data_IF_565943884437
#
_entry.id   IF_565943884437
#
_cell.length_a   1.000
_cell.length_b   1.000
_cell.length_c   1.000
_cell.angle_alpha   90.00
_cell.angle_beta   90.00
_cell.angle_gamma   90.00
#
_symmetry.space_group_name_H-M   'P 1'
#
loop_
_entity.id
_entity.type
_entity.pdbx_description
1 polymer ?
#
# COMPACT_ATOMS: atom_id res chain seq x y z
N UNK A 1 49.19 -58.65 30.96
CA UNK A 1 48.27 -57.85 32.05
C UNK A 1 47.79 -56.98 31.56
N UNK A 2 46.70 -56.09 31.96
CA UNK A 2 45.75 -55.31 30.77
C UNK A 2 45.30 -54.20 31.13
N UNK A 3 44.98 -53.16 30.11
CA UNK A 3 43.57 -52.10 30.40
C UNK A 3 44.75 -50.81 29.49
N UNK A 4 43.69 -50.50 28.19
CA UNK A 4 42.27 -49.84 28.56
C UNK A 4 42.88 -48.35 28.86
N UNK A 5 42.36 -46.96 28.84
CA UNK A 5 41.29 -46.64 28.35
C UNK A 5 41.46 -45.25 27.86
N UNK A 6 41.08 -44.43 26.62
CA UNK A 6 40.44 -43.15 26.31
C UNK A 6 40.27 -42.17 27.76
N UNK A 7 40.50 -41.06 27.49
CA UNK A 7 39.56 -39.76 28.03
C UNK A 7 39.17 -38.63 27.42
N UNK A 8 38.23 -38.32 26.40
CA UNK A 8 37.97 -36.79 26.92
C UNK A 8 38.62 -35.13 25.98
N UNK A 9 37.86 -35.12 25.10
CA UNK A 9 37.75 -33.78 24.98
C UNK A 9 37.88 -32.58 26.18
N UNK A 10 38.44 -31.29 25.94
CA UNK A 10 37.53 -30.27 26.19
C UNK A 10 37.25 -29.52 24.68
N UNK A 11 35.47 -28.85 24.73
CA UNK A 11 35.16 -27.89 24.22
C UNK A 11 36.01 -26.41 24.27
N UNK A 12 36.48 -25.91 23.13
CA UNK A 12 36.64 -24.35 23.72
C UNK A 12 37.19 -23.64 21.85
N UNK A 13 36.48 -22.77 21.61
CA UNK A 13 37.06 -21.66 20.21
C UNK A 13 36.87 -22.27 18.76
N UNK A 14 35.80 -22.76 18.55
CA UNK A 14 34.83 -22.03 17.66
C UNK A 14 35.37 -20.03 16.98
N UNK A 15 36.13 -20.23 16.66
CA UNK A 15 36.68 -18.40 16.29
C UNK A 15 37.35 -18.56 15.02
N UNK A 16 37.06 -17.86 13.79
CA UNK A 16 38.42 -17.62 13.01
C UNK A 16 37.92 -18.28 11.46
N UNK A 17 37.12 -17.70 10.95
CA UNK A 17 37.47 -17.42 9.48
C UNK A 17 37.21 -18.69 8.78
N UNK A 18 36.61 -18.30 7.13
CA UNK A 18 36.67 -17.37 6.10
C UNK A 18 35.92 -16.77 5.65
N UNK A 19 35.51 -15.93 4.47
CA UNK A 19 35.32 -15.88 3.63
C UNK A 19 33.98 -15.16 3.20
N UNK A 20 34.12 -13.92 2.38
CA UNK A 20 33.93 -13.60 1.55
C UNK A 20 32.51 -14.31 0.73
N UNK A 21 31.98 -13.94 0.78
CA UNK A 21 30.47 -13.90 -0.17
C UNK A 21 29.51 -12.54 -0.20
N UNK A 22 30.24 -11.85 -1.38
CA UNK A 22 29.39 -10.68 -1.42
C UNK A 22 28.26 -11.07 -2.18
N UNK A 23 26.84 -11.37 -1.87
CA UNK A 23 25.63 -11.65 -2.29
C UNK A 23 25.02 -10.39 -2.67
N UNK A 24 25.30 -10.19 -3.78
CA UNK A 24 24.27 -8.84 -4.26
C UNK A 24 23.00 -8.41 -3.89
N UNK A 25 23.39 -7.25 -3.33
CA UNK A 25 22.19 -6.45 -2.93
C UNK A 25 21.30 -6.51 -4.52
N UNK A 26 20.63 -7.24 -4.76
CA UNK A 26 19.24 -6.98 -5.53
C UNK A 26 18.93 -5.36 -5.10
N UNK A 27 18.84 -4.59 -5.81
CA UNK A 27 18.09 -3.53 -5.97
C UNK A 27 17.01 -3.69 -6.17
N UNK A 28 15.60 -3.99 -4.66
CA UNK A 28 14.57 -4.09 -4.83
C UNK A 28 14.15 -2.59 -5.32
N UNK A 29 13.98 -2.31 -6.41
CA UNK A 29 13.58 -1.08 -7.28
C UNK A 29 12.05 -1.49 -5.82
N UNK A 30 12.05 -0.30 -5.05
CA UNK A 30 10.82 0.29 -4.63
C UNK A 30 10.54 1.07 -5.43
N UNK A 31 10.04 0.77 -6.48
CA UNK A 31 8.84 1.88 -6.86
C UNK A 31 8.40 2.79 -6.17
N UNK A 32 8.82 3.60 -5.87
CA UNK A 32 8.65 4.80 -5.43
C UNK A 32 7.49 5.57 -6.25
N UNK A 33 5.98 5.48 -5.94
CA UNK A 33 5.06 6.08 -7.00
C UNK A 33 5.68 7.14 -7.62
N UNK A 34 6.17 7.27 -8.65
CA UNK A 34 6.79 8.06 -9.48
C UNK A 34 6.10 9.87 -9.29
N UNK A 35 6.23 10.38 -8.22
CA UNK A 35 5.88 11.38 -7.60
C UNK A 35 6.30 12.99 -9.20
N UNK A 36 5.44 12.59 -10.31
CA UNK A 36 5.76 13.39 -11.24
C UNK A 36 5.75 14.94 -10.95
N UNK A 37 7.00 15.44 -11.49
CA UNK A 37 6.68 16.77 -10.79
C UNK A 37 5.88 17.77 -11.33
N UNK A 38 5.01 17.37 -12.63
CA UNK A 38 4.15 17.75 -12.84
C UNK A 38 2.60 18.19 -11.72
N UNK A 39 2.37 17.61 -10.77
CA UNK A 39 1.60 17.71 -9.83
C UNK A 39 1.95 18.82 -9.11
N UNK A 40 2.93 19.86 -9.43
CA UNK A 40 2.79 20.68 -8.35
C UNK A 40 2.27 22.27 -9.09
N UNK A 41 1.39 22.09 -10.08
CA UNK A 41 0.85 22.76 -10.92
C UNK A 41 -1.04 22.36 -10.02
N UNK A 42 -1.04 23.14 -9.57
CA UNK A 42 -2.85 22.82 -9.10
C UNK A 42 -3.68 21.98 -10.47
N UNK A 43 -3.44 21.98 -11.11
CA UNK A 43 -3.95 21.95 -12.60
C UNK A 43 -4.13 20.25 -12.52
N UNK A 44 -2.84 19.60 -11.72
CA UNK A 44 -2.22 18.27 -11.72
C UNK A 44 -3.48 17.73 -10.04
N UNK A 45 -3.76 17.89 -9.40
CA UNK A 45 -4.48 17.79 -8.27
C UNK A 45 -5.86 18.19 -8.49
N UNK A 46 -6.22 18.80 -9.50
CA UNK A 46 -7.59 18.54 -10.13
C UNK A 46 -7.65 17.47 -10.95
N UNK A 47 -6.64 17.24 -12.03
CA UNK A 47 -7.37 16.23 -13.22
C UNK A 47 -6.75 14.64 -11.89
N UNK A 48 -6.04 14.61 -11.23
CA UNK A 48 -6.11 13.71 -10.63
C UNK A 48 -7.96 13.47 -9.72
N UNK A 49 -8.09 14.33 -9.00
CA UNK A 49 -9.15 14.02 -8.38
C UNK A 49 -11.02 13.63 -9.85
N UNK A 50 -10.80 14.05 -10.42
CA UNK A 50 -11.53 13.92 -11.61
C UNK A 50 -11.61 12.62 -11.83
N UNK A 51 -10.15 11.99 -12.22
CA UNK A 51 -9.47 10.34 -12.27
C UNK A 51 -10.31 9.76 -10.74
N UNK A 52 -10.04 10.14 -10.04
CA UNK A 52 -10.58 9.40 -8.39
C UNK A 52 -12.16 8.97 -8.66
N UNK A 53 -12.70 10.60 -8.89
CA UNK A 53 -14.08 10.64 -8.86
C UNK A 53 -14.81 9.20 -10.14
N UNK A 54 -14.06 9.88 -11.04
CA UNK A 54 -14.76 8.80 -12.05
C UNK A 54 -14.06 6.76 -11.97
N UNK A 55 -13.30 6.76 -11.28
CA UNK A 55 -13.18 5.81 -11.00
C UNK A 55 -13.81 5.03 -9.49
N UNK A 56 -14.17 5.70 -9.03
CA UNK A 56 -14.76 6.02 -7.70
C UNK A 56 -16.39 5.75 -8.15
N UNK A 57 -17.16 6.35 -9.58
CA UNK A 57 -18.50 5.81 -9.76
C UNK A 57 -18.25 4.53 -10.90
N UNK A 58 -17.76 4.37 -11.74
CA UNK A 58 -17.38 3.08 -12.29
C UNK A 58 -17.67 1.81 -10.97
N UNK A 59 -16.92 1.80 -9.99
CA UNK A 59 -16.83 0.98 -8.83
C UNK A 59 -18.11 1.10 -8.28
N UNK A 60 -18.92 1.58 -7.98
CA UNK A 60 -20.48 1.25 -7.77
C UNK A 60 -21.35 1.10 -9.19
N UNK A 61 -21.02 1.38 -9.86
CA UNK A 61 -22.07 0.90 -11.19
C UNK A 61 -22.50 -0.21 -11.39
N UNK A 62 -20.85 -0.89 -10.51
CA UNK A 62 -20.89 -2.67 -11.12
C UNK A 62 -21.72 -3.01 -10.02
N UNK A 63 -22.69 -4.15 -10.11
CA UNK A 63 -23.62 -4.64 -9.27
C UNK A 63 -23.16 -5.76 -8.50
N UNK A 64 -23.58 -5.73 -7.16
CA UNK A 64 -22.65 -6.48 -6.06
C UNK A 64 -23.36 -8.20 -6.39
N UNK A 65 -22.11 -9.06 -6.14
CA UNK A 65 -22.21 -10.63 -6.67
C UNK A 65 -23.05 -10.58 -5.13
N UNK A 66 -23.99 -11.80 -5.56
CA UNK A 66 -25.20 -12.58 -4.65
C UNK A 66 -24.19 -13.10 -3.27
N UNK A 67 -22.90 -13.83 -3.80
CA UNK A 67 -22.16 -14.07 -2.39
C UNK A 67 -20.92 -12.86 -2.21
N UNK A 68 -21.01 -12.10 -1.03
CA UNK A 68 -20.81 -11.21 -0.52
C UNK A 68 -21.50 -9.97 -0.47
N UNK A 69 -22.91 -10.06 -0.89
CA UNK A 69 -23.28 -8.74 -1.18
C UNK A 69 -23.73 -7.57 -0.07
N UNK A 70 -23.48 -7.74 1.41
CA UNK A 70 -23.80 -7.32 2.07
C UNK A 70 -22.15 -6.39 2.46
N UNK A 71 -21.01 -6.86 2.42
CA UNK A 71 -19.60 -6.25 1.81
C UNK A 71 -19.60 -5.56 1.25
N UNK A 72 -19.80 -5.88 0.10
CA UNK A 72 -20.10 -4.72 -1.12
C UNK A 72 -20.64 -4.05 -1.33
N UNK A 73 -22.32 -3.76 -0.63
CA UNK A 73 -22.99 -2.81 -0.52
C UNK A 73 -22.49 -1.93 0.68
N UNK A 74 -21.63 -2.30 1.65
CA UNK A 74 -20.93 -1.76 2.96
C UNK A 74 -19.91 -0.95 2.07
N UNK A 75 -19.25 -1.28 1.20
CA UNK A 75 -18.21 -0.66 0.36
C UNK A 75 -18.45 0.28 -0.61
N UNK A 76 -19.73 -0.08 -1.61
CA UNK A 76 -20.47 1.21 -2.14
C UNK A 76 -20.80 2.25 -1.10
N UNK A 77 -21.45 1.96 -0.01
CA UNK A 77 -21.98 3.02 0.88
C UNK A 77 -20.52 4.04 0.98
N UNK A 78 -19.53 3.52 1.64
CA UNK A 78 -17.97 4.13 1.74
C UNK A 78 -17.72 4.53 0.61
N UNK A 79 -17.84 4.43 -0.92
CA UNK A 79 -17.74 4.39 -1.93
C UNK A 79 -18.76 6.27 -1.82
N UNK A 80 -19.69 6.17 -1.84
CA UNK A 80 -20.65 7.15 -2.21
C UNK A 80 -20.36 8.37 -1.19
N UNK A 81 -20.28 8.14 0.37
CA UNK A 81 -19.94 9.20 0.83
C UNK A 81 -18.17 10.09 0.49
N UNK A 82 -17.13 9.49 0.46
CA UNK A 82 -16.24 9.61 -0.66
C UNK A 82 -16.62 10.92 -1.62
N UNK A 83 -17.46 10.37 -2.80
CA UNK A 83 -18.07 10.83 -3.58
C UNK A 83 -18.75 12.31 -2.95
N UNK A 84 -19.37 12.11 -2.20
CA UNK A 84 -20.30 13.57 -1.23
C UNK A 84 -19.22 14.29 -1.10
N UNK A 85 -18.36 14.08 0.03
CA UNK A 85 -17.03 14.96 -0.10
C UNK A 85 -16.02 15.54 -1.12
N UNK A 86 -16.08 15.09 -2.05
CA UNK A 86 -15.55 15.87 -3.18
C UNK A 86 -16.14 16.70 -3.57
N UNK A 87 -17.56 16.33 -4.25
CA UNK A 87 -18.90 16.90 -4.27
C UNK A 87 -18.68 18.25 -3.51
N UNK A 88 -18.75 17.97 -1.86
CA UNK A 88 -19.17 19.10 -1.43
C UNK A 88 -18.07 20.28 -1.49
N UNK A 89 -16.48 19.61 -1.22
CA UNK A 89 -15.55 20.64 -1.42
C UNK A 89 -15.57 21.06 -2.59
N UNK A 90 -15.87 20.75 -3.55
CA UNK A 90 -15.65 21.51 -4.68
C UNK A 90 -16.36 22.28 -5.01
N UNK A 91 -18.08 22.09 -4.07
CA UNK A 91 -18.93 23.29 -4.00
C UNK A 91 -18.59 24.77 -3.46
N UNK A 92 -17.79 24.60 -2.25
CA UNK A 92 -17.03 25.21 -1.44
C UNK A 92 -15.70 25.68 -2.18
N UNK A 93 -15.32 25.43 -3.28
CA UNK A 93 -14.19 25.45 -3.78
C UNK A 93 -12.72 25.60 -2.86
N UNK A 94 -12.83 24.69 -2.41
CA UNK A 94 -11.44 23.89 -1.08
C UNK A 94 -10.97 23.54 -2.43
N UNK A 95 -9.16 24.17 -1.13
CA UNK A 95 -7.74 23.51 -2.58
C UNK A 95 -7.93 22.00 -2.74
N UNK A 96 -7.59 21.58 -4.38
CA UNK A 96 -7.77 20.57 -4.74
C UNK A 96 -7.05 19.46 -4.35
N UNK A 97 -5.35 20.13 -3.70
CA UNK A 97 -5.03 19.35 -3.72
C UNK A 97 -5.26 18.36 -2.09
N UNK A 98 -5.01 19.30 -0.88
CA UNK A 98 -5.94 18.96 -0.06
C UNK A 98 -6.89 18.20 0.15
N UNK A 99 -7.96 18.26 -0.71
CA UNK A 99 -9.02 17.50 -0.93
C UNK A 99 -8.30 15.87 -1.67
N UNK A 100 -7.75 16.05 -2.46
CA UNK A 100 -6.72 14.87 -2.73
C UNK A 100 -6.37 13.94 -1.54
N UNK A 101 -5.67 15.17 -0.77
CA UNK A 101 -5.16 14.27 0.41
C UNK A 101 -5.66 13.86 1.18
N UNK A 102 -6.91 14.43 1.47
CA UNK A 102 -8.16 13.32 2.20
C UNK A 102 -8.95 12.61 1.71
N UNK A 103 -8.98 12.71 0.28
CA UNK A 103 -9.74 11.34 -0.65
C UNK A 103 -8.38 10.23 -0.33
N UNK A 104 -7.48 10.25 -0.51
CA UNK A 104 -6.32 9.42 -0.76
C UNK A 104 -6.32 8.20 0.78
N UNK A 105 -6.36 8.82 1.92
CA UNK A 105 -6.39 8.69 3.60
C UNK A 105 -7.71 7.72 3.21
N UNK A 106 -8.95 8.11 3.07
CA UNK A 106 -10.24 7.64 3.24
C UNK A 106 -10.35 5.89 2.18
N UNK A 107 -9.54 6.32 1.07
CA UNK A 107 -9.27 5.15 -0.05
C UNK A 107 -8.77 4.17 0.69
N UNK A 108 -7.46 4.68 1.32
CA UNK A 108 -6.50 3.41 2.02
C UNK A 108 -7.87 2.70 3.25
N UNK A 109 -8.42 3.42 3.46
CA UNK A 109 -9.61 3.01 4.89
C UNK A 109 -10.59 1.84 4.63
N UNK A 110 -10.65 1.67 2.53
CA UNK A 110 -11.70 0.86 2.34
C UNK A 110 -10.87 -0.43 2.31
N UNK A 111 -12.19 -1.64 2.31
CA UNK A 111 -12.20 -2.71 2.38
C UNK A 111 -11.30 -3.23 0.98
N UNK A 112 -10.44 -4.16 1.33
CA UNK A 112 -10.07 -4.46 -0.53
C UNK A 112 -10.55 -4.94 -0.76
N UNK A 113 -10.31 -5.49 -2.71
CA UNK A 113 -11.02 -5.84 -3.45
C UNK A 113 -11.03 -7.59 -3.09
N UNK A 114 -12.76 -7.97 -2.81
CA UNK A 114 -13.19 -9.37 -3.22
C UNK A 114 -12.90 -9.77 -4.00
#
# INVERSE_FOLDING_TARGET
MPFFCTFRLPRTLVRWLPALALWTAAPAMAVQPASDPALTDTSGCTALIDIVQESLRSEIEVACPKNGRETCEAKNGQIRAMLDIIEERRKRKADECDTLVQVNRLLRTLPPKI
#
